data_IF_441850968911
#
_entry.id   IF_441850968911
#
_cell.length_a   1.000
_cell.length_b   1.000
_cell.length_c   1.000
_cell.angle_alpha   90.00
_cell.angle_beta   90.00
_cell.angle_gamma   90.00
#
_symmetry.space_group_name_H-M   'P 1'
#
loop_
_entity.id
_entity.type
_entity.pdbx_description
1 polymer ?
#
# COMPACT_ATOMS: atom_id res chain seq x y z
N UNK A 1 41.60 26.82 12.64
CA UNK A 1 41.48 26.70 11.14
C UNK A 1 41.40 25.10 11.57
N UNK A 2 39.81 24.69 11.83
CA UNK A 2 39.43 23.06 11.71
C UNK A 2 38.49 22.66 10.76
N UNK A 3 38.01 22.67 10.39
CA UNK A 3 37.13 22.72 9.07
C UNK A 3 36.48 21.35 9.13
N UNK A 4 35.55 21.14 10.17
CA UNK A 4 35.08 19.57 10.60
C UNK A 4 33.92 19.54 9.41
N UNK A 5 34.45 18.54 8.21
CA UNK A 5 33.42 18.38 6.79
C UNK A 5 32.49 17.11 7.57
N UNK A 6 31.19 17.88 7.59
CA UNK A 6 29.87 16.81 7.95
C UNK A 6 29.95 16.49 6.69
N UNK A 7 30.21 15.16 6.66
CA UNK A 7 29.61 14.28 5.74
C UNK A 7 28.38 13.65 5.36
N UNK A 8 27.67 14.19 4.38
CA UNK A 8 25.70 13.36 4.77
C UNK A 8 26.19 11.69 4.99
N UNK A 9 25.37 11.10 5.58
CA UNK A 9 25.31 9.83 5.90
C UNK A 9 24.93 8.79 4.32
N UNK A 10 25.61 7.69 4.15
CA UNK A 10 25.21 7.08 2.78
C UNK A 10 23.65 6.82 2.26
N UNK A 11 22.77 7.38 3.27
CA UNK A 11 20.45 7.33 3.39
C UNK A 11 20.59 7.47 1.69
N UNK A 12 20.61 8.97 1.24
CA UNK A 12 20.56 9.42 0.03
C UNK A 12 21.15 8.83 -1.16
N UNK A 13 21.73 8.16 -1.29
CA UNK A 13 22.49 7.01 -2.25
C UNK A 13 21.84 5.87 -2.39
N UNK A 14 21.36 5.11 -1.28
CA UNK A 14 20.49 3.82 -1.15
C UNK A 14 19.23 4.03 -2.08
N UNK A 15 18.71 5.39 -1.59
CA UNK A 15 17.60 5.85 -1.69
C UNK A 15 16.67 6.18 -3.00
N UNK A 16 18.30 6.65 -3.96
CA UNK A 16 18.43 6.67 -5.02
C UNK A 16 18.79 5.67 -5.52
N UNK A 17 19.36 4.96 -5.49
CA UNK A 17 19.76 3.59 -6.31
C UNK A 17 18.29 2.40 -6.10
N UNK A 18 17.20 2.83 -4.97
CA UNK A 18 16.70 1.86 -5.10
C UNK A 18 15.71 2.57 -6.36
N UNK A 19 15.47 3.68 -6.37
CA UNK A 19 14.36 4.53 -7.19
C UNK A 19 14.83 3.95 -8.84
N UNK A 20 16.02 4.31 -9.04
CA UNK A 20 16.53 4.06 -10.07
C UNK A 20 16.41 2.76 -10.33
N UNK A 21 16.23 2.01 -9.86
CA UNK A 21 15.90 0.21 -10.13
C UNK A 21 14.29 0.00 -10.57
N UNK A 22 13.47 0.95 -9.72
CA UNK A 22 12.25 0.55 -9.75
C UNK A 22 12.12 1.59 -11.27
N UNK A 23 12.50 2.71 -11.51
CA UNK A 23 12.24 3.23 -13.12
C UNK A 23 12.54 2.37 -14.27
N UNK A 24 14.08 1.52 -13.56
CA UNK A 24 14.69 1.46 -14.88
C UNK A 24 13.90 -0.28 -15.30
N UNK A 25 13.41 -1.11 -14.21
CA UNK A 25 12.78 -2.13 -14.04
C UNK A 25 11.17 -2.45 -14.10
N UNK A 26 10.73 -1.20 -14.44
CA UNK A 26 9.37 -0.67 -14.77
C UNK A 26 8.90 -1.40 -16.51
N UNK A 27 8.10 -2.35 -16.06
CA UNK A 27 7.40 -3.53 -16.91
C UNK A 27 6.08 -3.85 -17.31
N UNK A 28 5.27 -4.01 -18.21
CA UNK A 28 3.82 -4.71 -18.42
C UNK A 28 4.20 -5.58 -17.47
N UNK A 29 3.00 -6.18 -16.85
CA UNK A 29 2.77 -7.43 -16.49
C UNK A 29 2.69 -8.03 -17.85
N UNK A 30 2.33 -8.07 -19.14
CA UNK A 30 1.62 -8.96 -20.28
C UNK A 30 3.78 -8.95 -21.10
N UNK A 31 4.29 -8.36 -20.56
CA UNK A 31 5.72 -8.39 -21.26
C UNK A 31 6.76 -8.76 -20.86
N UNK A 32 6.24 -9.04 -19.20
CA UNK A 32 7.13 -9.86 -18.55
C UNK A 32 8.55 -10.83 -18.77
N UNK A 33 8.01 -11.68 -19.69
CA UNK A 33 8.89 -12.45 -20.44
C UNK A 33 10.00 -12.02 -21.70
N UNK A 34 10.24 -10.55 -21.08
CA UNK A 34 11.40 -10.02 -22.47
C UNK A 34 12.30 -9.29 -21.38
N UNK A 35 11.98 -9.71 -19.83
CA UNK A 35 12.47 -8.86 -18.99
C UNK A 35 14.40 -9.98 -19.09
N UNK A 36 15.48 -9.00 -19.28
CA UNK A 36 16.50 -9.80 -19.45
C UNK A 36 17.10 -10.41 -18.59
N UNK A 37 16.87 -9.54 -17.55
CA UNK A 37 17.67 -10.42 -16.11
C UNK A 37 16.98 -11.19 -15.72
N UNK A 38 17.53 -12.48 -15.39
CA UNK A 38 16.78 -14.22 -14.27
C UNK A 38 15.67 -13.65 -13.86
N UNK A 39 16.83 -12.99 -12.68
CA UNK A 39 16.14 -12.75 -11.37
C UNK A 39 14.88 -12.00 -11.13
N UNK A 40 15.06 -11.09 -11.85
CA UNK A 40 13.81 -9.96 -12.14
C UNK A 40 12.50 -11.00 -13.05
N UNK A 41 12.58 -11.50 -14.33
CA UNK A 41 12.11 -12.43 -14.90
C UNK A 41 11.52 -13.35 -13.97
N UNK A 42 12.27 -14.65 -13.04
CA UNK A 42 11.42 -15.32 -12.81
C UNK A 42 10.52 -14.52 -11.05
N UNK A 43 10.88 -13.71 -10.31
CA UNK A 43 10.32 -13.00 -9.57
C UNK A 43 9.25 -12.57 -10.24
N UNK A 44 9.50 -11.66 -11.46
CA UNK A 44 7.73 -10.97 -12.29
C UNK A 44 7.18 -12.60 -12.54
N UNK A 45 7.31 -13.41 -13.04
CA UNK A 45 6.99 -14.80 -13.17
C UNK A 45 5.96 -15.21 -12.09
N UNK A 46 6.92 -15.71 -11.40
CA UNK A 46 6.41 -15.82 -9.71
C UNK A 46 5.26 -15.32 -9.17
N UNK A 47 5.31 -14.04 -9.18
CA UNK A 47 4.35 -12.98 -9.31
C UNK A 47 3.02 -13.10 -9.97
N UNK A 48 3.13 -12.93 -11.54
CA UNK A 48 1.97 -12.96 -12.12
C UNK A 48 1.41 -14.47 -12.13
N UNK A 49 1.78 -15.65 -11.69
CA UNK A 49 1.45 -16.86 -11.50
C UNK A 49 0.77 -17.01 -10.41
N UNK A 50 0.82 -16.16 -9.06
CA UNK A 50 0.39 -16.37 -8.31
C UNK A 50 -1.37 -15.26 -8.40
N UNK A 51 -0.70 -14.21 -9.17
CA UNK A 51 -2.06 -13.64 -9.36
C UNK A 51 -2.96 -13.99 -10.47
N UNK A 52 -2.35 -14.58 -11.32
CA UNK A 52 -3.39 -15.71 -12.34
C UNK A 52 -4.16 -16.62 -11.57
N UNK A 53 -3.52 -16.89 -11.12
CA UNK A 53 -3.79 -18.60 -10.25
C UNK A 53 -4.94 -17.85 -8.61
N UNK A 54 -4.84 -17.30 -7.92
CA UNK A 54 -5.78 -16.88 -6.91
C UNK A 54 -6.17 -15.57 -6.80
N UNK A 55 -5.55 -14.31 -6.98
CA UNK A 55 -5.84 -12.90 -6.51
C UNK A 55 -6.94 -12.38 -7.85
N UNK A 56 -6.88 -13.40 -9.22
CA UNK A 56 -7.65 -13.02 -10.25
C UNK A 56 -8.93 -14.29 -10.27
N UNK A 57 -9.15 -14.71 -9.33
CA UNK A 57 -9.94 -16.18 -9.73
C UNK A 57 -10.98 -15.96 -7.97
N UNK A 58 -12.26 -16.37 -8.69
CA UNK A 58 -13.24 -16.47 -7.64
C UNK A 58 -12.47 -17.52 -6.72
N UNK A 59 -13.04 -17.11 -5.33
CA UNK A 59 -12.27 -18.57 -4.03
C UNK A 59 -13.81 -18.87 -3.51
N UNK A 60 -14.08 -20.09 -2.90
CA UNK A 60 -15.29 -20.79 -1.96
C UNK A 60 -14.69 -19.83 -0.71
N UNK A 61 -13.75 -19.64 -0.35
CA UNK A 61 -13.70 -19.28 1.05
C UNK A 61 -13.77 -17.70 1.04
N UNK A 62 -13.83 -16.63 0.08
CA UNK A 62 -13.97 -15.51 0.45
C UNK A 62 -14.83 -15.06 0.87
N UNK A 63 -15.86 -15.32 1.18
CA UNK A 63 -16.95 -14.60 1.80
C UNK A 63 -17.49 -13.71 0.50
N UNK A 64 -17.75 -13.73 -0.43
CA UNK A 64 -18.46 -12.87 -1.58
C UNK A 64 -18.27 -14.20 -2.91
N UNK A 65 -19.03 -13.45 -3.71
CA UNK A 65 -18.63 -14.14 -4.95
C UNK A 65 -17.77 -13.39 -5.88
N UNK A 66 -17.48 -13.54 -6.96
CA UNK A 66 -16.64 -13.08 -7.97
C UNK A 66 -14.99 -13.22 -7.86
N UNK A 67 -13.65 -12.70 -8.02
CA UNK A 67 -12.47 -12.55 -7.94
C UNK A 67 -12.10 -12.56 -6.44
N UNK A 68 -10.90 -12.54 -5.94
CA UNK A 68 -10.40 -12.53 -4.60
C UNK A 68 -9.67 -10.67 -4.58
N UNK A 69 -9.34 -10.31 -5.68
CA UNK A 69 -9.71 -9.05 -6.53
C UNK A 69 -10.10 -8.60 -7.39
N UNK A 70 -11.45 -7.43 -7.24
CA UNK A 70 -11.57 -7.03 -8.60
C UNK A 70 -10.99 -6.40 -9.74
N UNK A 71 -9.89 -5.79 -9.56
CA UNK A 71 -9.35 -5.38 -10.08
C UNK A 71 -7.80 -5.67 -11.06
N UNK A 72 -7.58 -6.47 -10.34
CA UNK A 72 -6.53 -7.43 -11.00
C UNK A 72 -6.62 -7.81 -12.14
N UNK A 73 -7.34 -8.57 -12.60
CA UNK A 73 -7.31 -9.33 -13.96
C UNK A 73 -7.94 -7.85 -15.08
N UNK A 74 -8.88 -6.91 -14.62
CA UNK A 74 -9.21 -5.86 -15.72
C UNK A 74 -7.57 -5.46 -15.62
N UNK A 75 -7.06 -5.03 -14.71
CA UNK A 75 -6.11 -4.19 -15.03
C UNK A 75 -5.07 -5.08 -15.53
N UNK A 76 -4.79 -6.27 -15.25
CA UNK A 76 -3.64 -7.10 -16.40
C UNK A 76 -4.31 -7.12 -17.86
N UNK A 77 -5.60 -7.32 -18.38
CA UNK A 77 -5.98 -7.60 -19.30
C UNK A 77 -5.56 -6.47 -20.43
N UNK A 78 -6.23 -5.10 -19.49
CA UNK A 78 -6.08 -3.36 -20.15
C UNK A 78 -4.40 -3.21 -20.32
N UNK A 79 -3.73 -4.00 -20.14
CA UNK A 79 -2.38 -3.35 -19.88
C UNK A 79 -1.73 -2.25 -19.11
N UNK A 80 -2.81 -2.08 -17.80
CA UNK A 80 -2.50 -1.08 -16.95
C UNK A 80 -2.16 -1.82 -15.44
N UNK A 81 -1.86 -3.44 -15.20
CA UNK A 81 -1.19 -3.44 -14.33
C UNK A 81 0.41 -3.91 -14.74
N UNK A 82 1.22 -2.70 -14.29
CA UNK A 82 2.97 -2.50 -14.48
C UNK A 82 3.61 -3.33 -12.98
N UNK A 83 4.71 -4.10 -13.28
CA UNK A 83 5.34 -4.47 -12.34
C UNK A 83 6.97 -4.08 -12.45
N UNK A 84 7.46 -3.53 -11.14
CA UNK A 84 8.82 -2.97 -11.14
C UNK A 84 9.65 -3.87 -9.82
N UNK A 85 10.72 -3.67 -9.66
CA UNK A 85 11.34 -4.26 -8.90
C UNK A 85 12.62 -3.15 -8.29
N UNK A 86 13.34 -3.22 -6.94
CA UNK A 86 14.40 -3.08 -6.19
C UNK A 86 15.19 -4.06 -5.25
N UNK A 87 16.29 -4.47 -5.24
CA UNK A 87 17.62 -5.18 -3.99
C UNK A 87 17.08 -4.01 -3.32
N UNK A 88 16.05 -5.29 -2.06
CA UNK A 88 15.80 -4.62 -0.56
C UNK A 88 17.08 -5.47 -0.10
N UNK A 89 17.80 -6.31 -0.50
CA UNK A 89 18.76 -6.92 0.28
C UNK A 89 19.04 -6.24 1.25
N UNK A 90 19.39 -6.34 2.52
CA UNK A 90 20.41 -5.97 3.74
C UNK A 90 19.95 -3.78 3.39
N UNK A 91 19.09 -3.77 2.91
CA UNK A 91 18.62 -2.50 3.25
C UNK A 91 18.56 -1.59 4.44
N UNK A 92 18.94 -1.27 4.93
CA UNK A 92 18.53 -0.17 6.02
C UNK A 92 16.90 0.30 6.18
N UNK A 93 16.06 -0.25 7.34
CA UNK A 93 14.64 0.08 7.25
C UNK A 93 14.61 1.46 6.83
N UNK A 94 15.14 2.58 7.82
CA UNK A 94 14.59 4.07 6.97
C UNK A 94 14.88 4.08 5.72
N UNK A 95 16.14 3.56 5.06
CA UNK A 95 16.32 3.65 3.55
C UNK A 95 14.91 3.17 3.30
N UNK A 96 14.76 2.24 3.21
CA UNK A 96 13.86 0.98 2.95
C UNK A 96 12.42 2.30 2.66
N UNK A 97 11.86 2.41 3.93
CA UNK A 97 10.96 3.85 3.91
C UNK A 97 10.62 4.49 3.05
N UNK A 98 12.06 5.48 3.39
CA UNK A 98 12.44 6.93 2.84
C UNK A 98 12.29 6.57 1.15
N UNK A 99 12.43 5.39 0.41
CA UNK A 99 12.37 4.50 -0.93
C UNK A 99 10.83 5.09 -1.25
N UNK A 100 10.31 4.06 -0.46
CA UNK A 100 8.50 3.86 -0.95
C UNK A 100 8.09 5.21 -0.73
N UNK A 101 8.04 6.13 0.01
CA UNK A 101 7.95 7.30 -0.02
C UNK A 101 8.17 8.44 -1.15
N UNK A 102 8.74 7.90 -2.34
CA UNK A 102 8.96 8.49 -3.40
C UNK A 102 7.73 7.88 -4.16
N UNK A 103 7.39 6.75 -4.31
CA UNK A 103 6.55 6.10 -5.07
C UNK A 103 5.18 6.58 -5.60
N UNK A 104 4.91 7.58 -4.87
CA UNK A 104 3.09 7.99 -5.17
C UNK A 104 3.94 9.02 -6.64
N UNK A 105 5.35 9.86 -6.11
CA UNK A 105 5.82 10.74 -7.57
C UNK A 105 5.41 9.48 -8.81
N UNK A 106 6.67 8.39 -8.67
CA UNK A 106 6.57 8.28 -9.73
C UNK A 106 5.24 7.41 -10.21
N UNK A 107 4.87 6.82 -9.19
CA UNK A 107 3.36 6.30 -9.85
C UNK A 107 2.27 7.48 -10.77
N UNK A 108 2.36 8.61 -10.22
CA UNK A 108 1.74 10.06 -10.90
C UNK A 108 2.51 9.88 -12.28
N UNK A 109 3.53 10.14 -12.25
CA UNK A 109 4.36 10.10 -13.53
C UNK A 109 4.30 9.66 -14.33
N UNK A 110 4.21 7.78 -14.23
CA UNK A 110 3.70 6.80 -15.16
C UNK A 110 2.14 6.74 -15.37
N UNK A 111 1.43 7.43 -14.65
CA UNK A 111 0.00 7.70 -15.05
C UNK A 111 -0.07 8.59 -16.28
N UNK A 112 0.62 9.70 -16.19
CA UNK A 112 0.76 10.91 -16.86
C UNK A 112 1.73 10.52 -17.99
N UNK A 113 2.83 9.62 -18.25
CA UNK A 113 3.29 9.15 -19.55
C UNK A 113 2.53 7.77 -20.44
N UNK A 114 1.08 7.62 -19.33
CA UNK A 114 0.45 6.86 -20.63
C UNK A 114 0.00 7.53 -21.82
N UNK A 115 -0.31 7.03 -22.78
CA UNK A 115 -1.25 6.81 -24.13
C UNK A 115 -2.65 7.57 -23.86
N UNK A 116 -3.31 6.55 -23.06
CA UNK A 116 -4.37 6.83 -22.29
C UNK A 116 -4.63 6.11 -20.89
N UNK A 117 -5.34 7.49 -20.41
CA UNK A 117 -5.51 7.20 -18.55
C UNK A 117 -6.35 5.88 -18.68
N UNK A 118 -6.12 5.34 -17.53
CA UNK A 118 -6.56 3.79 -17.13
C UNK A 118 -7.09 4.04 -15.37
N UNK A 119 -8.08 4.35 -14.83
CA UNK A 119 -8.53 3.82 -13.48
C UNK A 119 -8.09 2.70 -12.99
N UNK A 120 -7.72 1.94 -13.75
CA UNK A 120 -7.20 0.70 -13.02
C UNK A 120 -5.91 0.58 -13.27
N UNK A 121 -4.56 1.45 -13.67
CA UNK A 121 -3.06 1.37 -13.50
C UNK A 121 -3.04 1.21 -11.49
N UNK A 122 -2.08 -0.13 -12.23
CA UNK A 122 -1.65 -0.42 -11.03
C UNK A 122 -0.33 -1.02 -11.40
N UNK A 123 0.77 -0.37 -10.06
CA UNK A 123 2.24 -0.49 -10.11
C UNK A 123 1.97 -1.67 -8.81
N UNK A 124 2.61 -2.49 -9.33
CA UNK A 124 3.49 -3.86 -8.15
C UNK A 124 5.02 -3.36 -8.20
N UNK A 125 5.38 -3.30 -6.90
CA UNK A 125 6.61 -3.32 -6.52
C UNK A 125 7.57 -4.54 -5.63
N UNK A 126 8.19 -5.29 -6.30
CA UNK A 126 8.53 -6.32 -5.85
C UNK A 126 10.03 -5.62 -5.10
N UNK A 127 10.17 -5.84 -3.80
CA UNK A 127 11.41 -5.83 -2.75
C UNK A 127 12.15 -7.19 -2.64
N UNK A 128 13.30 -7.34 -3.91
CA UNK A 128 14.05 -8.44 -3.96
C UNK A 128 14.99 -8.82 -2.93
N UNK A 129 15.35 -10.06 -2.61
CA UNK A 129 16.34 -10.59 -1.33
C UNK A 129 15.69 -10.23 0.14
N UNK A 130 14.03 -9.71 0.46
CA UNK A 130 13.43 -9.92 1.10
C UNK A 130 13.75 -11.68 1.72
N UNK A 131 13.82 -11.95 3.05
CA UNK A 131 13.90 -13.48 3.50
C UNK A 131 12.66 -13.51 4.40
N UNK A 132 11.95 -14.37 4.78
CA UNK A 132 10.94 -15.04 5.65
C UNK A 132 10.82 -14.26 6.88
N UNK A 133 12.00 -14.12 7.81
CA UNK A 133 11.84 -13.58 9.07
C UNK A 133 12.04 -12.47 9.05
N UNK A 134 12.38 -11.33 8.14
CA UNK A 134 12.33 -9.81 7.98
C UNK A 134 10.85 -9.20 7.42
N UNK A 135 10.17 -10.34 6.38
CA UNK A 135 8.72 -9.43 5.81
C UNK A 135 7.57 -8.73 6.93
N UNK A 136 7.25 -9.34 8.48
CA UNK A 136 6.71 -8.19 9.40
C UNK A 136 7.59 -7.38 9.55
N UNK A 137 8.40 -7.18 9.36
CA UNK A 137 9.19 -5.75 9.63
C UNK A 137 9.32 -4.82 8.44
N UNK A 138 9.48 -5.55 7.27
CA UNK A 138 9.63 -4.85 5.61
C UNK A 138 8.44 -4.98 4.79
N UNK A 139 7.25 -5.55 5.16
CA UNK A 139 6.19 -5.55 4.09
C UNK A 139 4.93 -4.87 5.39
N UNK A 140 4.61 -5.63 6.53
CA UNK A 140 3.61 -5.85 7.46
C UNK A 140 3.40 -4.03 7.96
N UNK A 141 4.89 -3.84 8.65
CA UNK A 141 5.17 -2.30 9.86
C UNK A 141 5.18 -1.31 8.53
N UNK A 142 6.20 -1.51 7.37
CA UNK A 142 6.32 -0.77 6.42
C UNK A 142 5.28 -0.14 5.89
N UNK A 143 4.07 -1.43 5.23
CA UNK A 143 2.68 -0.81 5.39
C UNK A 143 1.98 0.04 6.43
N UNK A 144 1.54 -0.30 7.29
CA UNK A 144 1.19 0.62 8.44
C UNK A 144 2.11 2.37 8.79
N UNK A 145 3.48 2.36 8.35
CA UNK A 145 3.55 3.23 8.83
C UNK A 145 3.31 4.72 6.61
N UNK A 146 3.47 3.95 5.97
CA UNK A 146 3.24 3.93 4.14
C UNK A 146 1.48 4.03 4.06
N UNK A 147 0.73 2.91 4.43
CA UNK A 147 -0.50 3.54 3.93
C UNK A 147 -1.14 4.84 4.15
N UNK A 148 -1.34 5.49 5.45
CA UNK A 148 -1.92 6.77 5.60
C UNK A 148 -0.84 7.82 4.70
N UNK A 149 0.50 7.89 4.43
CA UNK A 149 1.05 8.64 3.37
C UNK A 149 0.36 8.60 2.06
N UNK A 150 -0.09 7.12 1.60
CA UNK A 150 -0.42 6.95 0.46
C UNK A 150 -1.63 7.81 0.14
N UNK A 151 -2.62 7.38 1.23
CA UNK A 151 -4.03 7.57 0.98
C UNK A 151 -3.95 9.21 1.46
N UNK A 152 -3.05 9.68 1.71
CA UNK A 152 -3.04 11.78 1.51
C UNK A 152 -2.99 11.84 0.12
N UNK A 153 -2.15 10.87 -0.42
CA UNK A 153 -1.66 11.21 -1.98
C UNK A 153 -2.89 10.88 -3.16
N UNK A 154 -4.21 10.12 -2.77
CA UNK A 154 -4.80 9.87 -3.45
C UNK A 154 -4.90 8.24 -4.10
N UNK A 155 -3.85 7.55 -3.29
CA UNK A 155 -3.59 6.23 -3.65
C UNK A 155 -3.69 4.95 -2.43
N UNK A 156 -3.94 3.91 -2.86
CA UNK A 156 -3.76 2.53 -2.13
C UNK A 156 -2.92 2.23 -2.16
N UNK A 157 -2.45 1.52 -1.01
CA UNK A 157 -1.09 0.68 -0.88
C UNK A 157 -1.28 -0.96 -0.16
N UNK A 158 -1.36 -2.11 -1.22
CA UNK A 158 -1.58 -3.26 -0.38
C UNK A 158 -0.41 -3.80 -0.53
N UNK A 159 0.05 -4.49 0.55
CA UNK A 159 0.77 -5.26 1.08
C UNK A 159 0.64 -6.67 1.22
N UNK A 160 1.84 -7.56 0.81
CA UNK A 160 1.48 -8.90 0.35
C UNK A 160 3.25 -9.90 0.54
N UNK A 161 3.14 -10.64 1.22
CA UNK A 161 4.00 -12.18 1.54
C UNK A 161 3.70 -13.40 1.67
N UNK A 162 4.96 -14.26 1.73
CA UNK A 162 4.78 -15.47 1.89
C UNK A 162 3.85 -16.04 3.30
N UNK A 163 4.33 -15.49 3.88
CA UNK A 163 3.88 -15.22 5.64
C UNK A 163 2.71 -14.49 5.68
N UNK A 164 1.89 -13.98 5.05
CA UNK A 164 1.33 -13.61 5.49
C UNK A 164 -0.03 -14.31 6.49
N UNK A 165 -0.62 -13.27 7.54
CA UNK A 165 -1.70 -13.64 8.28
C UNK A 165 -2.86 -12.95 8.56
N UNK A 166 -2.63 -11.64 7.58
CA UNK A 166 -3.95 -10.47 7.42
C UNK A 166 -5.26 -11.09 6.64
N UNK A 167 -6.66 -11.38 7.62
CA UNK A 167 -7.89 -11.45 7.63
C UNK A 167 -8.54 -11.09 6.19
N UNK A 168 -9.30 -11.74 5.39
CA UNK A 168 -10.10 -11.36 4.00
C UNK A 168 -11.54 -10.31 4.91
N UNK A 169 -11.46 -8.94 4.52
CA UNK A 169 -12.46 -8.32 4.56
C UNK A 169 -14.10 -9.22 4.93
N UNK A 170 -14.18 -10.14 4.07
CA UNK A 170 -15.66 -10.56 4.39
C UNK A 170 -15.47 -12.33 5.60
N UNK A 171 -14.36 -12.66 5.55
CA UNK A 171 -13.64 -14.11 6.02
C UNK A 171 -12.04 -13.92 6.76
N UNK A 172 -12.43 -13.91 8.32
CA UNK A 172 -11.29 -13.74 8.91
C UNK A 172 -9.94 -14.70 8.54
N UNK A 173 -10.54 -16.18 8.29
CA UNK A 173 -9.52 -16.98 8.05
C UNK A 173 -9.16 -17.15 6.78
N UNK A 174 -9.75 -16.18 5.76
CA UNK A 174 -9.17 -16.35 4.51
C UNK A 174 -8.01 -15.29 4.40
N UNK A 175 -7.04 -15.71 3.70
CA UNK A 175 -5.80 -15.26 3.44
C UNK A 175 -5.37 -14.52 2.32
N UNK A 176 -6.05 -13.67 1.76
CA UNK A 176 -6.11 -13.31 0.64
C UNK A 176 -4.78 -11.68 0.42
N UNK A 177 -3.73 -11.78 1.18
CA UNK A 177 -2.37 -11.08 1.32
C UNK A 177 -1.39 -12.24 1.17
N UNK A 178 -1.56 -13.29 1.17
CA UNK A 178 -0.42 -14.69 0.96
C UNK A 178 -0.33 -14.65 -0.18
N UNK A 179 1.39 -13.96 -0.63
CA UNK A 179 1.55 -13.78 -1.81
C UNK A 179 3.07 -15.03 -2.15
N UNK A 180 3.40 -15.17 -3.31
CA UNK A 180 4.20 -16.47 -3.60
C UNK A 180 5.70 -15.59 -3.25
N UNK A 181 5.53 -14.16 -3.33
CA UNK A 181 7.25 -13.44 -3.46
C UNK A 181 6.30 -12.33 -2.41
N UNK A 182 7.34 -11.58 -2.03
CA UNK A 182 6.38 -10.58 -1.78
C UNK A 182 6.87 -9.01 -2.51
N UNK A 183 5.53 -8.53 -2.28
CA UNK A 183 5.14 -7.14 -3.42
C UNK A 183 4.44 -6.00 -2.36
N UNK A 184 4.82 -4.74 -2.68
CA UNK A 184 3.38 -4.12 -3.03
C UNK A 184 2.93 -3.59 -3.67
N UNK A 185 1.39 -2.98 -3.79
CA UNK A 185 1.01 -2.85 -5.10
C UNK A 185 0.20 -1.29 -4.63
N UNK A 186 0.33 -0.48 -5.66
CA UNK A 186 0.25 0.95 -5.62
C UNK A 186 -0.82 1.33 -6.57
N UNK A 187 -2.27 1.96 -6.56
CA UNK A 187 -3.32 2.11 -7.34
C UNK A 187 -3.95 3.45 -6.77
N UNK A 188 -4.63 3.70 -7.71
CA UNK A 188 -5.85 5.11 -7.51
C UNK A 188 -6.55 4.61 -6.67
N UNK A 189 -6.97 5.41 -5.28
CA UNK A 189 -8.41 5.00 -4.54
C UNK A 189 -9.53 4.87 -5.45
N UNK A 190 -9.84 3.96 -4.89
CA UNK A 190 -11.13 3.51 -5.71
C UNK A 190 -12.66 3.44 -4.43
N UNK A 191 -13.96 3.60 -5.19
CA UNK A 191 -14.80 3.62 -3.96
C UNK A 191 -14.75 2.34 -3.13
N UNK A 192 -14.73 1.11 -3.68
CA UNK A 192 -14.68 -0.40 -2.77
C UNK A 192 -13.53 -0.14 -1.79
N UNK A 193 -12.90 0.58 -1.36
CA UNK A 193 -11.70 0.91 -0.42
C UNK A 193 -12.28 1.47 0.80
N UNK A 194 -13.59 1.78 0.69
CA UNK A 194 -14.42 1.88 1.77
C UNK A 194 -14.40 0.71 2.67
N UNK A 195 -14.46 -0.50 2.45
CA UNK A 195 -14.12 -1.72 2.85
C UNK A 195 -12.70 -2.21 3.66
N UNK A 196 -11.87 -0.96 3.56
CA UNK A 196 -10.43 -1.20 4.16
C UNK A 196 -10.32 -0.13 4.90
N UNK A 197 -11.18 0.92 5.16
CA UNK A 197 -11.23 2.05 6.33
C UNK A 197 -12.03 1.75 7.16
N UNK A 198 -11.19 2.53 8.14
CA UNK A 198 -12.14 2.62 9.30
C UNK A 198 -12.17 1.06 10.38
N UNK A 199 -11.28 0.05 10.13
CA UNK A 199 -11.42 -1.03 10.49
C UNK A 199 -10.70 -0.95 11.89
N UNK A 200 -11.41 -1.99 13.04
CA UNK A 200 -11.59 -1.94 14.45
C UNK A 200 -10.13 -2.30 14.87
N UNK A 201 -9.59 -2.94 14.07
CA UNK A 201 -7.81 -3.14 14.49
C UNK A 201 -7.02 -2.12 14.64
N UNK A 202 -7.92 -1.07 13.85
CA UNK A 202 -6.59 0.37 13.44
C UNK A 202 -6.84 1.28 14.52
N UNK A 203 -6.31 2.27 15.32
CA UNK A 203 -6.07 3.05 16.05
C UNK A 203 -7.06 4.43 15.70
N UNK A 204 -8.29 4.97 16.85
CA UNK A 204 -9.08 5.76 16.46
C UNK A 204 -8.40 6.83 15.66
N UNK A 205 -7.48 7.57 16.01
CA UNK A 205 -6.70 8.78 15.27
C UNK A 205 -6.53 8.53 13.51
N UNK A 206 -5.63 6.71 13.58
CA UNK A 206 -5.60 6.53 12.19
C UNK A 206 -6.89 6.19 11.37
N UNK A 207 -8.30 6.16 11.93
CA UNK A 207 -9.21 5.56 11.39
C UNK A 207 -9.96 7.01 11.32
N UNK A 208 -9.77 8.03 11.74
CA UNK A 208 -10.23 9.57 11.41
C UNK A 208 -9.30 9.85 10.12
N UNK A 209 -8.13 9.84 10.41
CA UNK A 209 -7.40 10.13 9.08
C UNK A 209 -7.52 9.48 7.46
N UNK A 210 -8.10 7.99 8.10
CA UNK A 210 -8.19 7.14 6.57
C UNK A 210 -9.91 7.83 6.22
N UNK A 211 -10.69 8.17 6.95
CA UNK A 211 -11.86 8.45 6.56
C UNK A 211 -12.12 10.16 6.15
N UNK A 212 -11.22 10.36 6.65
CA UNK A 212 -11.05 12.17 5.91
C UNK A 212 -10.62 11.75 4.44
N UNK A 213 -8.75 10.99 4.23
CA UNK A 213 -8.39 11.00 3.27
C UNK A 213 -9.71 10.24 1.88
N UNK A 214 -10.09 9.49 2.50
CA UNK A 214 -11.24 8.55 1.57
C UNK A 214 -12.28 9.70 1.10
N UNK A 215 -12.84 10.56 1.54
CA UNK A 215 -13.98 11.98 1.38
C UNK A 215 -13.09 13.21 0.75
N UNK A 216 -11.96 13.27 0.89
CA UNK A 216 -11.50 14.21 0.30
C UNK A 216 -11.02 13.59 -1.32
N UNK A 217 -11.18 12.34 -1.68
CA UNK A 217 -10.35 11.19 -2.79
C UNK A 217 -12.01 11.03 -3.74
N UNK A 218 -13.08 10.66 -2.72
CA UNK A 218 -13.77 10.36 -3.46
C UNK A 218 -15.33 10.68 -3.25
N UNK A 219 -15.39 11.59 -2.79
CA UNK A 219 -17.00 12.63 -2.17
C UNK A 219 -17.90 12.93 -3.38
N UNK A 220 -17.05 13.30 -4.57
CA UNK A 220 -17.50 13.62 -5.49
C UNK A 220 -18.23 12.40 -6.80
N UNK A 221 -17.71 10.74 -6.41
CA UNK A 221 -17.90 9.92 -6.40
C UNK A 221 -18.81 8.96 -6.45
N UNK A 222 -18.91 9.28 -4.78
CA UNK A 222 -20.29 9.05 -4.17
C UNK A 222 -21.86 9.80 -4.31
N UNK A 223 -22.84 8.11 -4.44
CA UNK A 223 -24.17 8.92 -4.07
C UNK A 223 -24.23 9.73 -2.97
N UNK A 224 -25.38 10.60 -2.82
CA UNK A 224 -25.60 11.46 -1.59
C UNK A 224 -25.42 10.64 -0.47
N UNK A 225 -26.41 9.16 0.04
CA UNK A 225 -26.58 8.55 0.83
C UNK A 225 -25.36 7.97 0.95
N UNK A 226 -24.68 7.53 0.46
CA UNK A 226 -23.34 7.09 0.71
C UNK A 226 -22.03 7.88 1.25
N UNK A 227 -22.32 9.50 1.27
CA UNK A 227 -21.59 10.47 1.30
C UNK A 227 -21.98 11.03 2.49
N UNK A 228 -23.18 10.87 3.06
CA UNK A 228 -23.58 11.31 4.32
C UNK A 228 -23.08 9.71 5.23
N UNK A 229 -23.37 8.89 4.97
CA UNK A 229 -23.03 7.54 5.99
C UNK A 229 -21.24 8.33 5.72
N UNK A 230 -20.40 7.97 4.96
CA UNK A 230 -19.31 8.33 5.45
C UNK A 230 -18.98 9.93 5.84
N UNK A 231 -19.36 10.78 5.92
CA UNK A 231 -19.26 12.08 6.97
C UNK A 231 -19.89 11.74 8.48
N UNK A 232 -21.22 10.78 8.60
CA UNK A 232 -21.63 10.53 9.79
C UNK A 232 -20.55 9.83 10.74
N UNK A 233 -19.72 8.87 10.07
CA UNK A 233 -18.84 7.60 10.33
C UNK A 233 -17.84 8.84 10.28
N UNK A 234 -17.15 9.76 9.98
CA UNK A 234 -16.30 10.41 10.22
C UNK A 234 -16.23 11.38 11.21
N UNK A 235 -17.89 12.26 11.68
CA UNK A 235 -17.80 12.83 13.18
C UNK A 235 -17.90 11.71 14.12
N UNK A 236 -18.87 10.56 14.15
CA UNK A 236 -18.82 9.54 15.17
C UNK A 236 -16.86 9.48 15.41
N UNK A 237 -15.80 9.05 14.30
CA UNK A 237 -14.35 8.98 15.15
C UNK A 237 -14.33 10.31 15.53
N UNK A 238 -14.11 10.96 15.51
CA UNK A 238 -13.76 12.79 15.82
C UNK A 238 -14.40 12.79 17.17
N UNK A 239 -15.89 12.61 17.71
CA UNK A 239 -15.88 12.40 18.86
C UNK A 239 -15.45 11.34 19.95
N UNK A 240 -15.43 10.06 19.21
CA UNK A 240 -14.48 9.18 19.80
C UNK A 240 -13.51 9.24 20.00
N UNK A 241 -12.27 9.91 19.06
CA UNK A 241 -11.10 10.48 19.26
C UNK A 241 -11.05 11.78 20.62
N UNK A 242 -11.98 12.43 20.47
CA UNK A 242 -12.11 13.90 21.43
C UNK A 242 -12.26 13.50 22.88
N UNK A 243 -13.37 11.97 23.11
CA UNK A 243 -13.62 11.53 24.14
C UNK A 243 -12.21 11.01 24.74
N UNK A 244 -11.73 9.99 23.87
CA UNK A 244 -10.35 9.52 24.42
C UNK A 244 -9.23 10.04 24.60
N UNK A 245 -8.85 11.56 23.57
CA UNK A 245 -8.02 12.52 24.57
C UNK A 245 -8.91 13.33 25.96
N UNK A 246 -9.78 13.56 26.20
CA UNK A 246 -10.18 13.91 27.63
C UNK A 246 -10.18 12.78 28.56
N UNK A 247 -10.50 11.81 28.31
CA UNK A 247 -10.15 10.93 29.40
C UNK A 247 -8.57 10.51 29.87
N UNK A 248 -7.89 10.27 28.85
CA UNK A 248 -6.19 10.43 28.86
C UNK A 248 -5.57 11.64 29.55
N UNK A 249 -6.26 12.82 29.94
CA UNK A 249 -5.81 14.13 30.51
C UNK A 249 -5.83 13.47 31.89
N UNK A 250 -4.40 13.75 32.77
CA UNK A 250 -4.48 13.56 34.43
C UNK A 250 -5.33 14.80 35.03
N UNK A 251 -6.11 14.19 35.70
CA UNK A 251 -6.90 15.25 36.72
C UNK A 251 -5.59 15.81 38.00
N UNK A 252 -5.85 17.44 37.50
CA UNK A 252 -5.03 17.81 38.14
C UNK A 252 -5.22 17.65 40.14
N UNK A 253 -4.40 17.27 40.69
CA UNK A 253 -4.53 16.75 41.86
C UNK A 253 -5.21 18.44 42.49
N UNK A 254 -6.05 18.22 43.19
CA UNK A 254 -6.80 19.43 44.31
C UNK A 254 -5.99 20.23 45.36
N UNK A 255 -4.73 20.83 45.24
CA UNK A 255 -4.27 21.41 46.05
C UNK A 255 -5.09 21.87 46.94
N UNK A 256 -5.60 21.11 48.14
CA UNK A 256 -6.26 21.82 49.37
C UNK A 256 -5.69 22.53 50.40
N UNK A 257 -5.75 23.95 50.59
CA UNK A 257 -5.54 24.91 50.57
C UNK A 257 -5.62 24.66 52.38
#
# INVERSE_FOLDING_TARGET
MNNMQTTPLPTNDLVSRALAQIERTLSLSTDIATEPDPRLRDTYTAGLAWMQRFIMRPHAELGRKGAVCPFAKPSHDERALLFSAFDAADMPFDAYIAALMRLPYLFDSVAKARPEPSELLSLAVFPIGLQGDVYYKFIDCAHMILKPFYMECGLMLGEFHPLSTVGGAHAPSFRPMRADVPLFVIRAMALHDALFIDGESTPVGMRVHELECFLRWNAERLSAPEKERAVARLEQRRAQLAADDAAARPVAPAHSV
#
